data_IF_948759171026
#
_entry.id   IF_948759171026
#
_cell.length_a   1.000
_cell.length_b   1.000
_cell.length_c   1.000
_cell.angle_alpha   90.00
_cell.angle_beta   90.00
_cell.angle_gamma   90.00
#
_symmetry.space_group_name_H-M   'P 1'
#
loop_
_entity.id
_entity.type
_entity.pdbx_description
1 polymer ?
#
# COMPACT_ATOMS: atom_id res chain seq x y z
N UNK A 1 -6.44 8.44 8.68
CA UNK A 1 -6.48 7.24 8.13
C UNK A 1 -8.45 7.09 7.73
N UNK A 2 -8.57 6.83 6.17
CA UNK A 2 -9.44 6.57 5.84
C UNK A 2 -9.47 5.31 4.94
N UNK A 3 -10.59 4.50 5.44
CA UNK A 3 -10.81 3.62 4.02
C UNK A 3 -11.70 4.19 2.90
N UNK A 4 -11.67 4.17 1.60
CA UNK A 4 -11.94 4.16 0.52
C UNK A 4 -13.40 3.25 -0.20
N UNK A 5 -14.72 3.82 0.11
CA UNK A 5 -15.46 2.69 -0.65
C UNK A 5 -14.83 2.40 -2.33
N UNK A 6 -15.22 1.63 -2.95
CA UNK A 6 -14.75 1.55 -4.28
C UNK A 6 -15.10 2.44 -5.50
N UNK A 7 -16.42 3.13 -4.93
CA UNK A 7 -16.61 4.59 -5.87
C UNK A 7 -15.50 5.39 -6.14
N UNK A 8 -14.76 5.40 -4.76
CA UNK A 8 -13.75 6.70 -4.29
C UNK A 8 -12.59 6.43 -4.67
N UNK A 9 -12.44 5.10 -5.24
CA UNK A 9 -10.53 4.45 -5.70
C UNK A 9 -10.12 5.43 -6.54
N UNK A 10 -10.96 6.25 -7.62
CA UNK A 10 -10.15 7.03 -8.31
C UNK A 10 -9.73 8.36 -7.16
N UNK A 11 -9.93 8.56 -6.02
CA UNK A 11 -9.57 9.74 -5.32
C UNK A 11 -7.93 9.70 -5.02
N UNK A 12 -7.55 8.27 -5.18
CA UNK A 12 -6.07 7.86 -5.37
C UNK A 12 -5.23 7.85 -6.14
N UNK A 13 -6.20 8.13 -7.78
CA UNK A 13 -5.19 7.59 -9.21
C UNK A 13 -3.89 8.51 -9.77
N UNK A 14 -3.78 10.08 -8.81
CA UNK A 14 -3.13 10.58 -8.81
C UNK A 14 -2.13 10.34 -8.12
N UNK A 15 -1.83 9.61 -7.17
CA UNK A 15 -0.56 9.31 -6.70
C UNK A 15 0.51 8.19 -7.20
N UNK A 16 -0.29 7.71 -8.68
CA UNK A 16 0.78 6.78 -9.14
C UNK A 16 1.57 7.86 -10.43
N UNK A 17 1.69 9.00 -10.30
CA UNK A 17 1.87 10.03 -11.08
C UNK A 17 1.89 9.79 -12.43
N UNK A 18 1.10 8.65 -13.15
CA UNK A 18 0.63 8.31 -14.32
C UNK A 18 2.05 7.07 -14.54
N UNK A 19 2.63 6.74 -13.59
CA UNK A 19 3.47 5.87 -13.94
C UNK A 19 2.87 4.36 -13.44
N UNK A 20 3.06 3.15 -13.77
CA UNK A 20 2.45 2.05 -13.86
C UNK A 20 3.46 1.04 -13.13
N UNK A 21 4.54 1.40 -12.46
CA UNK A 21 5.33 0.32 -11.61
C UNK A 21 4.99 -1.12 -11.16
N UNK A 22 3.47 -0.61 -10.28
CA UNK A 22 2.97 -1.75 -10.13
C UNK A 22 1.22 -2.12 -10.99
N UNK A 23 1.12 -2.30 -11.79
CA UNK A 23 -0.05 -2.63 -12.34
C UNK A 23 -0.80 -3.10 -12.11
N UNK A 24 -0.52 -4.16 -10.38
CA UNK A 24 -1.61 -4.63 -9.52
C UNK A 24 -2.55 -3.70 -8.73
N UNK A 25 -1.45 -2.82 -8.17
CA UNK A 25 -2.45 -1.77 -7.15
C UNK A 25 -3.34 -0.87 -8.34
N UNK A 26 -2.84 -0.68 -9.34
CA UNK A 26 -3.16 0.26 -10.05
C UNK A 26 -4.62 -0.45 -10.75
N UNK A 27 -4.48 -1.97 -10.51
CA UNK A 27 -5.37 -2.78 -11.02
C UNK A 27 -7.11 -2.74 -10.20
N UNK A 28 -6.05 -2.47 -9.07
CA UNK A 28 -7.65 -2.53 -8.00
C UNK A 28 -8.03 -0.77 -8.16
N UNK A 29 -6.98 -0.05 -8.13
CA UNK A 29 -7.24 1.73 -8.01
C UNK A 29 -8.16 1.75 -9.32
N UNK A 30 -8.62 1.29 -10.48
CA UNK A 30 -9.15 1.65 -11.23
C UNK A 30 -10.66 0.44 -10.92
N UNK A 31 -10.66 -0.19 -10.65
CA UNK A 31 -11.85 -1.59 -9.85
C UNK A 31 -11.69 -2.72 -10.78
N UNK A 32 -10.58 -3.06 -11.55
CA UNK A 32 -10.66 -4.43 -12.48
C UNK A 32 -10.23 -5.43 -11.57
N UNK A 33 -9.52 -5.04 -9.86
CA UNK A 33 -9.19 -5.85 -9.09
C UNK A 33 -9.80 -5.73 -8.07
N UNK A 34 -10.15 -7.39 -7.15
CA UNK A 34 -10.52 -6.57 -5.97
C UNK A 34 -9.29 -6.09 -4.92
N UNK A 35 -9.91 -5.02 -3.70
CA UNK A 35 -8.44 -4.65 -3.20
C UNK A 35 -9.13 -3.47 -2.10
N UNK A 36 -8.41 -3.44 -0.69
CA UNK A 36 -9.10 -2.22 -0.56
C UNK A 36 -7.86 -0.87 -0.54
N UNK A 37 -8.21 0.29 0.00
CA UNK A 37 -7.66 1.34 0.14
C UNK A 37 -7.71 2.55 1.11
N UNK A 38 -6.87 2.80 1.95
CA UNK A 38 -6.44 3.53 2.60
C UNK A 38 -5.71 4.56 2.80
N UNK A 39 -5.97 5.29 2.86
CA UNK A 39 -5.85 6.79 2.63
C UNK A 39 -5.20 7.63 4.13
N UNK A 40 -4.61 8.51 3.89
CA UNK A 40 -4.25 9.78 5.11
C UNK A 40 -5.46 10.66 4.77
N UNK A 41 -5.96 11.13 3.88
CA UNK A 41 -7.04 12.45 3.92
C UNK A 41 -7.89 12.12 2.95
N UNK A 42 -8.92 13.16 2.64
CA UNK A 42 -9.88 12.78 1.57
C UNK A 42 -9.38 13.25 0.21
N UNK A 43 -8.36 14.23 0.34
CA UNK A 43 -7.26 14.31 -0.97
C UNK A 43 -5.99 13.86 -0.84
N UNK A 44 -6.41 12.76 -1.32
CA UNK A 44 -5.21 11.54 -0.84
C UNK A 44 -3.42 12.23 -1.25
N UNK A 45 -2.54 12.10 -0.05
CA UNK A 45 -1.78 12.61 -0.52
C UNK A 45 -0.54 11.02 -0.37
N UNK A 46 -0.84 10.01 0.55
CA UNK A 46 -0.01 8.78 0.71
C UNK A 46 -1.43 7.85 0.79
N UNK A 47 -1.38 6.66 0.17
CA UNK A 47 -2.57 5.55 0.13
C UNK A 47 -1.47 4.00 0.71
N UNK A 48 -2.31 3.37 1.18
CA UNK A 48 -1.80 1.72 1.32
C UNK A 48 -3.11 1.11 0.36
N UNK A 49 -2.60 0.26 -0.26
CA UNK A 49 -3.63 -0.24 -1.49
C UNK A 49 -3.28 -1.59 -1.20
N UNK A 50 -4.36 -2.41 -0.64
CA UNK A 50 -4.49 -4.04 -0.62
C UNK A 50 -4.63 -4.84 -1.24
N UNK A 51 -4.13 -5.93 -1.66
CA UNK A 51 -4.38 -6.34 -3.54
C UNK A 51 -4.24 -7.65 -3.19
N UNK A 52 -6.47 -8.10 -3.21
CA UNK A 52 -6.07 -9.89 -2.68
C UNK A 52 -6.11 -11.10 -3.48
N UNK A 53 -5.33 -10.41 -4.77
CA UNK A 53 -5.26 -11.39 -5.69
C UNK A 53 -3.27 -11.69 -5.44
N UNK A 54 -3.16 -10.97 -4.92
CA UNK A 54 -1.06 -11.48 -4.63
C UNK A 54 -1.31 -11.25 -3.09
N UNK A 55 -1.98 -10.93 -2.02
CA UNK A 55 -2.14 -10.69 0.13
C UNK A 55 -1.04 -9.56 0.28
N UNK A 56 -0.28 -8.81 -0.56
CA UNK A 56 0.68 -7.76 -0.47
C UNK A 56 -0.47 -6.09 -0.20
N UNK A 57 0.23 -5.59 -0.22
CA UNK A 57 0.14 -4.06 0.25
C UNK A 57 1.33 -3.36 -0.61
N UNK A 58 0.67 -2.00 -1.52
CA UNK A 58 1.26 -1.45 -1.73
C UNK A 58 1.74 -0.09 -1.20
N UNK A 59 2.55 0.84 -0.91
CA UNK A 59 2.49 2.21 -0.30
C UNK A 59 2.88 2.86 -1.79
N UNK A 60 1.37 3.91 -1.69
CA UNK A 60 2.01 5.58 -2.94
C UNK A 60 1.74 6.31 -2.39
N UNK A 61 2.19 7.43 -3.14
CA UNK A 61 2.53 8.56 -3.10
C UNK A 61 3.52 9.22 -2.21
N UNK A 62 3.34 10.21 -1.29
CA UNK A 62 4.60 11.11 -0.12
C UNK A 62 4.82 10.33 0.88
N UNK A 63 6.49 9.52 0.78
CA UNK A 63 6.48 9.16 1.98
C UNK A 63 6.46 9.90 3.06
N UNK A 64 6.60 10.96 3.36
CA UNK A 64 7.20 12.10 4.28
C UNK A 64 5.63 12.75 5.17
N UNK A 65 4.47 11.78 4.68
CA UNK A 65 3.36 12.12 5.61
C UNK A 65 3.47 11.30 7.03
N UNK A 66 4.38 11.79 7.85
CA UNK A 66 4.75 11.11 8.93
C UNK A 66 3.68 10.36 10.37
N UNK A 67 2.55 10.98 9.53
CA UNK A 67 1.29 10.76 10.50
C UNK A 67 0.57 9.15 9.96
N UNK A 68 0.51 9.13 8.85
CA UNK A 68 0.52 8.14 7.86
C UNK A 68 0.60 6.50 8.18
N UNK A 69 2.28 6.38 8.36
CA UNK A 69 2.58 5.30 8.56
C UNK A 69 2.63 4.54 9.85
N UNK A 70 2.29 5.68 10.73
CA UNK A 70 1.98 5.19 12.18
C UNK A 70 0.47 4.76 12.51
N UNK A 71 -0.45 5.62 11.50
CA UNK A 71 -2.06 5.12 11.31
C UNK A 71 -2.30 3.80 10.62
N UNK A 72 -1.17 3.71 9.99
CA UNK A 72 -0.90 1.70 8.75
C UNK A 72 -0.57 1.13 9.97
N UNK A 73 0.60 1.41 11.28
CA UNK A 73 0.54 0.68 12.54
C UNK A 73 0.01 0.14 13.14
N UNK A 74 -1.13 0.91 13.50
CA UNK A 74 -2.02 1.15 14.49
C UNK A 74 -3.41 0.05 13.54
N UNK A 75 -3.40 0.38 12.49
CA UNK A 75 -4.80 -0.27 11.41
C UNK A 75 -3.96 -2.00 11.53
N UNK A 76 -2.49 -2.00 10.94
CA UNK A 76 -2.35 -3.96 11.33
C UNK A 76 -2.83 -4.39 12.53
N UNK A 77 -2.59 -3.60 13.61
CA UNK A 77 -2.34 -4.28 14.85
C UNK A 77 -4.46 -4.51 15.10
N UNK A 78 -5.25 -3.44 14.50
CA UNK A 78 -6.01 -3.71 15.03
C UNK A 78 -7.56 -3.90 14.20
N UNK A 79 -6.78 -4.10 13.14
CA UNK A 79 -7.73 -4.43 11.47
C UNK A 79 -7.25 -5.50 11.23
N UNK A 80 -6.24 -5.51 9.79
CA UNK A 80 -5.29 -6.07 9.19
C UNK A 80 -4.75 -7.38 9.87
N UNK A 81 -4.39 -7.73 10.83
CA UNK A 81 -4.25 -8.93 11.29
C UNK A 81 -5.16 -9.80 11.55
N UNK A 82 -6.03 -9.66 11.97
CA UNK A 82 -7.00 -10.46 12.48
C UNK A 82 -8.00 -10.78 10.67
N UNK A 83 -8.36 -9.69 9.70
CA UNK A 83 -8.73 -9.62 8.83
C UNK A 83 -8.18 -10.63 7.64
N UNK A 84 -6.20 -10.49 7.61
CA UNK A 84 -5.32 -11.22 6.84
C UNK A 84 -5.51 -12.85 7.49
N UNK A 85 -5.46 -12.62 8.85
CA UNK A 85 -5.39 -14.22 9.47
C UNK A 85 -6.54 -15.16 9.11
N UNK A 86 -7.51 -14.55 9.37
CA UNK A 86 -9.15 -15.00 8.72
C UNK A 86 -9.24 -15.80 7.57
N UNK A 87 -7.84 -15.22 6.94
CA UNK A 87 -7.64 -15.72 5.10
C UNK A 87 -6.46 -16.93 5.08
N UNK A 88 -6.12 -17.09 6.48
CA UNK A 88 -4.86 -17.87 6.51
C UNK A 88 -3.40 -17.37 6.15
N UNK A 89 -3.51 -16.08 6.16
CA UNK A 89 -2.13 -15.05 5.66
C UNK A 89 -1.89 -14.56 7.22
N UNK A 90 -0.60 -15.10 7.49
CA UNK A 90 0.09 -15.02 8.66
C UNK A 90 1.11 -14.18 8.20
N UNK A 91 1.83 -13.30 7.23
CA UNK A 91 2.82 -12.54 6.89
C UNK A 91 1.84 -12.12 5.27
N UNK A 92 2.91 -10.38 5.49
CA UNK A 92 2.21 -9.74 4.00
C UNK A 92 3.88 -8.75 3.88
N UNK A 93 3.67 -8.66 2.82
CA UNK A 93 4.79 -7.80 1.82
C UNK A 93 4.16 -6.02 2.03
N UNK A 94 4.90 -5.61 2.05
CA UNK A 94 4.85 -3.85 1.46
C UNK A 94 6.14 -3.74 0.15
N UNK A 95 5.04 -3.38 -1.15
CA UNK A 95 6.01 -2.43 -1.92
C UNK A 95 6.19 -0.93 -2.12
N UNK A 96 6.79 -0.14 -2.81
CA UNK A 96 6.93 1.42 -2.81
C UNK A 96 7.76 1.64 -4.02
N UNK A 97 7.30 2.18 -4.57
CA UNK A 97 8.26 2.94 -5.91
C UNK A 97 9.19 3.96 -5.52
N UNK A 98 8.84 4.80 -4.35
CA UNK A 98 9.90 5.86 -4.12
C UNK A 98 10.83 5.39 -3.29
N UNK A 99 12.05 5.61 -3.02
CA UNK A 99 13.08 4.71 -2.30
C UNK A 99 13.33 5.80 -0.99
N UNK A 100 12.97 7.19 -0.77
CA UNK A 100 12.04 7.65 0.55
C UNK A 100 11.26 6.68 1.54
N UNK A 101 10.55 5.89 1.00
CA UNK A 101 9.63 5.04 1.79
C UNK A 101 10.49 3.76 2.76
N UNK A 102 11.76 3.44 2.28
CA UNK A 102 12.12 2.50 2.82
C UNK A 102 12.90 2.82 4.45
N UNK A 103 13.62 4.34 4.26
CA UNK A 103 13.63 4.72 5.90
C UNK A 103 12.73 5.52 6.12
N UNK A 104 11.61 5.75 5.98
CA UNK A 104 10.50 6.07 6.35
C UNK A 104 9.69 4.92 7.09
N UNK A 105 9.50 3.67 6.35
CA UNK A 105 9.15 2.36 7.10
C UNK A 105 9.93 1.89 7.81
N UNK A 106 10.70 1.72 8.08
CA UNK A 106 12.28 1.42 9.30
C UNK A 106 11.85 2.28 10.28
N UNK A 107 11.59 3.44 10.06
CA UNK A 107 11.49 4.16 11.24
C UNK A 107 10.28 3.71 11.61
N UNK A 108 9.30 3.86 11.32
CA UNK A 108 8.22 3.07 12.19
C UNK A 108 8.33 1.98 12.44
N UNK A 109 7.75 1.01 11.49
CA UNK A 109 8.19 -0.66 11.80
C UNK A 109 9.63 -1.18 12.36
N UNK A 110 10.12 -0.42 12.94
CA UNK A 110 11.71 -1.18 13.14
C UNK A 110 11.62 -2.06 14.67
N UNK A 111 10.48 -1.94 15.47
CA UNK A 111 10.00 -3.06 16.45
C UNK A 111 9.48 -4.39 15.96
N UNK A 112 9.16 -4.66 14.52
CA UNK A 112 8.82 -5.31 13.69
C UNK A 112 9.66 -6.10 13.28
N UNK A 113 10.19 -7.45 12.82
CA UNK A 113 11.17 -8.15 12.10
C UNK A 113 10.62 -8.56 10.71
N UNK A 114 11.38 -7.34 9.98
CA UNK A 114 11.59 -6.66 8.99
C UNK A 114 12.60 -7.42 8.14
N UNK A 115 12.32 -8.03 7.10
CA UNK A 115 13.07 -8.29 5.92
C UNK A 115 12.53 -7.66 4.23
N UNK A 116 13.51 -6.84 3.82
CA UNK A 116 13.67 -6.30 2.51
C UNK A 116 14.72 -7.24 1.33
N UNK A 117 13.61 -7.18 0.30
CA UNK A 117 14.33 -7.96 -0.57
C UNK A 117 13.57 -7.10 -1.77
N UNK A 118 14.94 -6.98 -2.98
CA UNK A 118 14.95 -6.34 -4.00
C UNK A 118 13.67 -6.78 -4.98
N UNK A 119 12.79 -5.97 -5.33
CA UNK A 119 11.71 -6.42 -6.48
C UNK A 119 12.23 -5.94 -7.96
N UNK A 120 12.18 -6.72 -8.66
CA UNK A 120 12.53 -6.75 -10.22
C UNK A 120 11.04 -6.72 -10.99
N UNK A 121 11.07 -5.07 -11.46
CA UNK A 121 9.86 -5.23 -12.74
C UNK A 121 10.52 -5.30 -13.97
N UNK A 122 9.95 -6.25 -15.08
CA UNK A 122 10.41 -6.00 -16.38
C UNK A 122 9.14 -5.78 -17.44
N UNK A 123 10.10 -4.22 -17.84
CA UNK A 123 8.83 -4.08 -18.76
C UNK A 123 9.09 -3.89 -20.17
N UNK A 124 7.91 -3.85 -20.98
CA UNK A 124 8.16 -4.62 -22.14
C UNK A 124 9.54 -3.40 -22.92
N UNK A 125 10.22 -4.23 -23.96
CA UNK A 125 10.81 -3.03 -24.87
C UNK A 125 10.15 -2.87 -25.70
N UNK A 126 10.02 -1.46 -25.79
CA UNK A 126 9.10 -0.95 -27.31
C UNK A 126 10.09 -0.90 -28.61
#
# INVERSE_FOLDING_TARGET
MLELDQMQFHLSAHLTNGNIYYPESEAVIRGHSPGRIFVDSPQPRAALVWVKGQSGFYLLGNPNQKGFLVAVDRLINTHLAAFLGAQGISYFEFSADDPAWHPAIEAVFSRRNLKSEPQFVYLPQQ
#
